data_IF_692195981810
#
_entry.id   IF_692195981810
#
_cell.length_a   1.000
_cell.length_b   1.000
_cell.length_c   1.000
_cell.angle_alpha   90.00
_cell.angle_beta   90.00
_cell.angle_gamma   90.00
#
_symmetry.space_group_name_H-M   'P 1'
#
loop_
_entity.id
_entity.type
_entity.pdbx_description
1 polymer ?
#
# COMPACT_ATOMS: atom_id res chain seq x y z
N UNK A 1 -7.86 -5.96 -2.99
CA UNK A 1 -7.42 -6.59 -1.12
C UNK A 1 -6.38 -7.03 -1.01
N UNK A 2 -5.52 -7.04 0.22
CA UNK A 2 -4.34 -8.13 0.48
C UNK A 2 -4.93 -9.30 1.26
N UNK A 3 -5.62 -9.50 1.83
CA UNK A 3 -6.38 -10.20 2.79
C UNK A 3 -5.13 -11.12 3.67
N UNK A 4 -4.53 -11.17 3.94
CA UNK A 4 -3.25 -11.80 4.35
C UNK A 4 -2.50 -10.34 4.89
N UNK A 5 -2.02 -10.20 6.98
CA UNK A 5 -1.65 -9.43 6.99
C UNK A 5 -0.26 -9.32 6.63
N UNK A 6 0.25 -10.29 7.04
CA UNK A 6 1.94 -10.60 6.50
C UNK A 6 2.01 -10.16 4.93
N UNK A 7 1.23 -10.31 3.89
CA UNK A 7 1.29 -9.57 2.87
C UNK A 7 0.89 -8.07 2.94
N UNK A 8 0.13 -7.54 3.54
CA UNK A 8 -0.29 -6.01 3.70
C UNK A 8 1.22 -5.62 3.99
N UNK A 9 1.60 -6.30 5.37
CA UNK A 9 3.00 -5.72 5.99
C UNK A 9 4.23 -5.56 4.85
N UNK A 10 4.48 -6.33 4.11
CA UNK A 10 5.53 -6.63 3.24
C UNK A 10 5.34 -5.43 2.29
N UNK A 11 4.02 -5.51 1.45
CA UNK A 11 3.61 -4.19 0.64
C UNK A 11 4.02 -3.15 1.27
N UNK A 12 3.93 -2.75 2.39
CA UNK A 12 3.68 -1.23 3.16
C UNK A 12 5.73 -1.09 2.98
N UNK A 13 6.17 -1.95 3.45
CA UNK A 13 7.66 -2.24 3.18
C UNK A 13 8.25 -1.64 1.85
N UNK A 14 7.73 -2.46 1.13
CA UNK A 14 8.04 -2.60 -0.48
C UNK A 14 7.78 -0.71 -0.83
N UNK A 15 6.49 -0.26 -0.87
CA UNK A 15 6.41 0.67 -0.92
C UNK A 15 6.99 1.74 -0.47
N UNK A 16 7.64 1.53 0.59
CA UNK A 16 8.39 2.38 1.55
C UNK A 16 9.62 2.96 0.86
N UNK A 17 10.17 1.61 0.44
CA UNK A 17 11.49 1.69 -0.45
C UNK A 17 11.26 2.21 -1.72
N UNK A 18 10.08 2.16 -2.12
CA UNK A 18 9.74 2.72 -3.66
C UNK A 18 9.41 4.45 -3.05
N UNK A 19 9.96 4.92 -1.99
CA UNK A 19 9.60 5.95 -1.91
C UNK A 19 8.00 6.76 -1.61
N UNK A 20 7.03 6.01 -1.30
CA UNK A 20 6.08 6.08 -0.68
C UNK A 20 5.57 5.06 0.18
N UNK A 21 5.02 5.95 1.51
CA UNK A 21 5.06 5.78 2.66
C UNK A 21 3.17 5.76 2.84
N UNK A 22 3.11 4.38 2.75
CA UNK A 22 1.90 4.02 3.11
C UNK A 22 0.95 2.51 4.03
N UNK A 23 0.74 2.87 5.30
CA UNK A 23 0.08 1.60 6.44
C UNK A 23 -0.44 0.71 6.24
N UNK A 24 0.01 -0.58 6.89
CA UNK A 24 -0.10 -1.84 6.49
C UNK A 24 -1.82 -1.76 7.96
N UNK A 25 -3.24 -2.20 7.36
CA UNK A 25 -3.90 -2.80 8.37
C UNK A 25 -4.37 -3.94 8.15
N UNK A 26 -4.24 -4.49 9.30
CA UNK A 26 -4.60 -5.67 10.01
C UNK A 26 -5.45 -5.82 10.86
N UNK A 27 -5.45 -7.12 11.60
CA UNK A 27 -6.60 -7.60 12.82
C UNK A 27 -5.40 -6.71 13.78
N UNK A 28 -6.02 -6.35 15.13
CA UNK A 28 -7.62 -6.14 15.40
C UNK A 28 -8.64 -4.61 14.58
N UNK A 29 -7.64 -4.11 13.95
CA UNK A 29 -8.03 -2.80 13.05
C UNK A 29 -8.96 -3.10 11.97
N UNK A 30 -8.56 -4.55 11.60
CA UNK A 30 -9.79 -4.34 10.71
C UNK A 30 -10.33 -6.02 10.80
N UNK A 31 -11.29 -7.29 10.28
CA UNK A 31 -11.55 -8.65 10.08
C UNK A 31 -10.31 -9.16 10.01
N UNK A 32 -9.59 -10.60 10.11
CA UNK A 32 -8.88 -11.22 9.71
C UNK A 32 -9.38 -11.74 8.36
N UNK A 33 -8.15 -11.94 7.59
CA UNK A 33 -8.77 -11.87 6.14
C UNK A 33 -9.25 -10.87 5.25
N UNK A 34 -9.08 -9.31 5.42
CA UNK A 34 -9.12 -8.32 4.85
C UNK A 34 -8.13 -7.59 5.14
N UNK A 35 -7.25 -8.13 5.36
CA UNK A 35 -5.59 -6.86 5.56
C UNK A 35 -5.56 -5.97 4.46
N UNK A 36 -5.25 -4.83 4.45
CA UNK A 36 -5.53 -3.86 2.70
C UNK A 36 -4.03 -2.78 3.27
N UNK A 37 -3.94 -1.99 2.90
CA UNK A 37 -3.34 -0.64 2.89
C UNK A 37 -4.00 0.34 2.70
N UNK A 38 -4.02 1.27 3.93
CA UNK A 38 -4.51 2.27 3.83
C UNK A 38 -3.47 3.83 3.42
N UNK A 39 -4.25 4.33 2.26
CA UNK A 39 -3.94 5.64 1.68
C UNK A 39 -4.59 6.66 2.10
N UNK A 40 -4.20 7.81 2.40
CA UNK A 40 -4.23 8.79 3.39
C UNK A 40 -4.24 10.36 2.01
N UNK A 41 -5.30 10.65 1.20
CA UNK A 41 -5.12 11.77 0.09
C UNK A 41 -5.24 13.09 1.10
N UNK A 42 -4.28 13.95 0.86
CA UNK A 42 -4.75 15.34 0.88
C UNK A 42 -4.32 16.53 0.43
N UNK A 43 -5.11 17.74 0.46
CA UNK A 43 -5.20 18.65 -0.80
C UNK A 43 -3.56 19.15 -0.93
N UNK A 44 -3.01 19.11 0.00
CA UNK A 44 -1.25 19.31 -0.56
C UNK A 44 -0.47 18.66 -1.23
N UNK A 45 -0.83 17.23 -1.41
CA UNK A 45 -0.18 16.28 -2.53
C UNK A 45 -0.74 16.72 -4.38
N UNK A 46 0.25 16.80 -5.22
CA UNK A 46 0.07 17.56 -6.19
C UNK A 46 0.10 16.31 -7.01
N UNK A 47 -0.46 16.74 -8.37
CA UNK A 47 -0.42 15.41 -9.25
C UNK A 47 1.00 14.80 -9.44
N UNK A 48 2.27 15.08 -9.65
CA UNK A 48 2.79 14.76 -9.75
C UNK A 48 3.41 13.57 -8.51
N UNK A 49 2.93 13.69 -7.18
CA UNK A 49 3.17 12.73 -6.10
C UNK A 49 1.65 11.89 -6.39
N UNK A 50 0.88 12.37 -7.12
CA UNK A 50 -0.33 11.37 -6.97
C UNK A 50 0.56 10.27 -8.25
N UNK A 51 0.64 10.79 -9.11
CA UNK A 51 1.55 9.75 -10.17
C UNK A 51 2.83 8.89 -9.70
N UNK A 52 3.36 9.33 -8.88
CA UNK A 52 4.37 8.66 -8.16
C UNK A 52 4.11 7.66 -7.27
N UNK A 53 3.12 8.24 -6.66
CA UNK A 53 2.38 6.86 -5.25
C UNK A 53 1.88 5.87 -6.92
N UNK A 54 1.19 5.83 -7.65
CA UNK A 54 0.43 5.03 -8.52
C UNK A 54 1.72 4.00 -8.88
N UNK A 55 2.68 4.81 -9.28
CA UNK A 55 3.67 3.79 -10.22
C UNK A 55 4.49 3.09 -9.43
N UNK A 56 4.70 3.45 -8.16
CA UNK A 56 4.78 2.85 -6.86
C UNK A 56 4.02 1.38 -6.83
N UNK A 57 3.09 1.95 -6.39
CA UNK A 57 1.89 0.66 -6.37
C UNK A 57 1.68 -0.39 -7.26
N UNK A 58 1.62 -0.09 -8.66
CA UNK A 58 2.20 -0.34 -10.19
C UNK A 58 3.25 -1.72 -9.77
N UNK A 59 4.18 -0.81 -9.35
CA UNK A 59 5.69 -1.81 -9.40
C UNK A 59 5.71 -3.09 -8.20
N UNK A 60 5.35 -2.21 -6.60
CA UNK A 60 4.88 -3.30 -6.18
C UNK A 60 3.69 -4.42 -5.98
N UNK A 61 3.05 -4.19 -6.50
CA UNK A 61 1.55 -4.70 -6.77
C UNK A 61 2.11 -6.17 -7.91
N UNK A 62 2.90 -5.80 -9.47
CA UNK A 62 3.38 -6.84 -9.65
C UNK A 62 4.87 -7.35 -9.46
N UNK A 63 5.71 -6.77 -8.29
CA UNK A 63 6.31 -7.91 -7.87
C UNK A 63 5.98 -8.74 -6.82
N UNK A 64 4.90 -8.47 -6.16
CA UNK A 64 4.18 -9.69 -4.94
C UNK A 64 2.69 -10.00 -5.65
N UNK A 65 2.95 -10.13 -6.79
CA UNK A 65 1.78 -10.98 -7.88
C UNK A 65 0.40 -11.19 -7.30
N UNK A 66 -0.28 -9.65 -6.59
CA UNK A 66 -1.38 -9.19 -6.40
C UNK A 66 -2.11 -8.25 -7.44
N UNK A 67 -1.96 -8.04 -8.09
CA UNK A 67 -2.46 -7.54 -9.75
C UNK A 67 -1.66 -8.09 -10.94
#
# INVERSE_FOLDING_TARGET
>A
MLGEAKLAQQFSRELFEAGVFAMALGYPTVPQGKARIRVMISAAHSQGDLNKGLEAFKMVGKKLAVI
#
